data_IF_890307320179
#
_entry.id   IF_890307320179
#
_cell.length_a   1.000
_cell.length_b   1.000
_cell.length_c   1.000
_cell.angle_alpha   90.00
_cell.angle_beta   90.00
_cell.angle_gamma   90.00
#
_symmetry.space_group_name_H-M   'P 1'
#
loop_
_entity.id
_entity.type
_entity.pdbx_description
1 polymer ?
#
# COMPACT_ATOMS: atom_id res chain seq x y z
N UNK A 1 19.48 8.83 5.78
CA UNK A 1 21.14 8.74 5.14
C UNK A 1 21.74 7.40 5.40
N UNK A 2 21.65 6.16 4.50
CA UNK A 2 22.22 5.12 4.53
C UNK A 2 23.50 5.45 5.08
N UNK A 3 24.29 6.01 4.14
CA UNK A 3 26.14 6.15 3.86
C UNK A 3 26.69 7.69 4.51
N UNK A 4 25.75 8.61 4.85
CA UNK A 4 26.00 10.22 5.39
C UNK A 4 26.49 10.31 4.29
N UNK A 5 25.58 10.49 3.00
CA UNK A 5 25.22 11.15 1.55
C UNK A 5 24.95 12.07 1.93
N UNK A 6 24.74 13.41 1.51
CA UNK A 6 24.18 14.59 1.79
C UNK A 6 22.98 14.48 1.12
N UNK A 7 22.41 14.96 2.35
CA UNK A 7 20.16 15.30 1.94
C UNK A 7 20.01 16.53 2.04
N UNK A 8 18.94 16.95 1.91
CA UNK A 8 18.25 18.60 2.61
C UNK A 8 16.92 17.86 2.61
N UNK A 9 16.18 17.08 1.97
CA UNK A 9 15.01 16.51 2.59
C UNK A 9 14.72 15.10 2.78
N UNK A 10 14.16 14.38 3.34
CA UNK A 10 14.22 13.06 4.29
C UNK A 10 12.51 12.73 3.75
N UNK A 11 12.02 12.22 2.71
CA UNK A 11 10.69 11.26 3.06
C UNK A 11 10.72 9.80 2.98
N UNK A 12 9.95 9.21 3.68
CA UNK A 12 10.07 7.99 4.44
C UNK A 12 8.86 7.41 4.37
N UNK A 13 8.60 5.84 4.24
CA UNK A 13 7.30 4.94 4.40
C UNK A 13 6.95 4.93 5.98
N UNK A 14 7.59 5.45 7.00
CA UNK A 14 7.25 5.08 8.07
C UNK A 14 8.10 6.47 8.82
N UNK A 15 6.66 6.67 9.50
CA UNK A 15 6.81 8.36 10.84
C UNK A 15 7.85 8.13 11.67
N UNK A 16 8.47 6.98 12.39
CA UNK A 16 9.63 6.47 12.85
C UNK A 16 10.79 7.04 12.41
N UNK A 17 11.27 6.79 11.05
CA UNK A 17 12.58 7.40 10.71
C UNK A 17 12.45 8.69 10.45
N UNK A 18 11.71 9.79 10.14
CA UNK A 18 11.87 10.97 10.22
C UNK A 18 12.09 11.38 11.61
N UNK A 19 10.65 10.88 12.32
CA UNK A 19 10.84 11.85 13.89
C UNK A 19 12.04 11.17 14.57
N UNK A 20 12.63 9.72 14.68
CA UNK A 20 14.60 9.96 14.75
C UNK A 20 15.62 10.48 14.27
N UNK A 21 15.53 11.30 13.30
CA UNK A 21 16.22 12.32 13.03
C UNK A 21 15.91 13.48 13.52
N UNK A 22 14.43 13.94 13.41
CA UNK A 22 14.68 15.17 14.51
C UNK A 22 14.66 15.05 15.93
N UNK A 23 14.28 13.75 16.37
CA UNK A 23 14.85 13.42 17.30
C UNK A 23 16.33 13.82 18.25
N UNK A 24 16.90 13.12 17.25
CA UNK A 24 18.67 13.45 17.02
C UNK A 24 19.17 14.72 16.44
N UNK A 25 18.42 16.05 16.48
CA UNK A 25 18.48 17.32 16.23
C UNK A 25 18.69 17.42 15.00
N UNK A 26 19.21 16.29 14.23
CA UNK A 26 19.21 16.23 12.23
C UNK A 26 18.22 16.55 11.39
N UNK A 27 16.94 16.70 12.24
CA UNK A 27 16.12 17.23 10.42
C UNK A 27 15.19 18.26 11.77
N UNK A 28 14.42 18.27 11.20
CA UNK A 28 13.02 19.64 11.80
C UNK A 28 12.12 18.71 12.10
N UNK A 29 10.82 18.74 13.06
CA UNK A 29 9.88 18.07 13.09
C UNK A 29 9.17 17.47 12.24
N UNK A 30 9.09 15.85 11.74
CA UNK A 30 8.17 15.61 9.97
C UNK A 30 7.00 15.88 10.13
N UNK A 31 6.68 15.64 9.36
CA UNK A 31 4.77 16.24 8.68
C UNK A 31 4.60 14.41 7.66
N UNK A 32 3.28 14.25 8.25
CA UNK A 32 2.50 13.23 7.22
C UNK A 32 2.74 14.22 6.24
N UNK A 33 2.74 13.54 4.74
CA UNK A 33 2.49 13.91 3.33
C UNK A 33 1.93 12.97 2.30
N UNK A 34 2.00 11.61 2.72
CA UNK A 34 0.70 10.86 2.39
C UNK A 34 0.54 9.56 2.87
N UNK A 35 -0.09 8.50 2.02
CA UNK A 35 -0.13 6.56 2.65
C UNK A 35 0.26 6.29 1.50
N UNK A 36 0.66 4.78 1.89
CA UNK A 36 0.37 4.04 1.57
C UNK A 36 -1.17 3.31 1.81
N UNK A 37 -1.92 3.32 0.65
CA UNK A 37 -3.51 2.09 0.58
C UNK A 37 -3.38 1.37 0.00
N UNK A 38 -4.12 -0.01 0.41
CA UNK A 38 -4.61 -1.12 -0.25
C UNK A 38 -5.41 -0.64 -1.19
N UNK A 39 -5.46 -1.93 -2.42
CA UNK A 39 -6.58 -2.10 -3.33
C UNK A 39 -6.74 -3.10 -3.41
N UNK A 40 -7.77 -3.83 -3.96
CA UNK A 40 -8.18 -5.24 -4.46
C UNK A 40 -7.77 -5.35 -5.80
N UNK A 41 -6.77 -5.97 -6.36
CA UNK A 41 -6.80 -6.44 -7.78
C UNK A 41 -7.67 -7.83 -7.99
N UNK A 42 -8.32 -7.76 -9.20
CA UNK A 42 -9.04 -8.56 -9.89
C UNK A 42 -9.64 -8.85 -11.19
N UNK A 43 -9.99 -9.68 -11.67
CA UNK A 43 -10.80 -10.53 -12.43
C UNK A 43 -12.34 -9.98 -12.84
N UNK A 44 -12.60 -9.06 -13.88
CA UNK A 44 -13.88 -8.34 -14.21
C UNK A 44 -15.51 -9.57 -13.42
N UNK A 45 -14.74 -10.85 -14.15
CA UNK A 45 -15.64 -11.60 -13.77
C UNK A 45 -15.98 -12.02 -12.05
N UNK A 46 -14.72 -12.05 -11.36
CA UNK A 46 -15.30 -12.26 -9.95
C UNK A 46 -15.99 -10.82 -9.37
N UNK A 47 -16.96 -9.64 -10.14
CA UNK A 47 -17.81 -8.64 -10.37
C UNK A 47 -17.34 -8.59 -8.53
N UNK A 48 -15.90 -7.36 -8.48
CA UNK A 48 -15.88 -7.00 -7.06
C UNK A 48 -15.79 -5.57 -7.65
N UNK A 49 -16.22 -4.95 -6.24
CA UNK A 49 -16.39 -3.71 -5.64
C UNK A 49 -16.52 -3.04 -4.73
N UNK A 50 -16.38 -1.87 -4.45
CA UNK A 50 -15.85 -0.93 -2.63
C UNK A 50 -17.02 -1.70 -1.97
N UNK A 51 -18.18 -1.75 -2.40
CA UNK A 51 -19.52 -2.13 -1.76
C UNK A 51 -19.27 -3.01 -1.29
N UNK A 52 -19.30 -4.17 -2.21
CA UNK A 52 -19.13 -5.80 -1.98
C UNK A 52 -17.83 -6.80 -1.41
N UNK A 53 -17.11 -5.72 -1.43
CA UNK A 53 -15.76 -6.25 -1.24
C UNK A 53 -15.55 -7.75 -0.10
N UNK A 54 -16.44 -6.88 1.17
CA UNK A 54 -16.09 -7.77 2.02
C UNK A 54 -16.65 -8.87 2.20
N UNK A 55 -18.00 -9.34 1.31
CA UNK A 55 -18.90 -10.45 1.16
C UNK A 55 -17.90 -11.37 -0.30
N UNK A 56 -17.29 -10.39 -0.88
CA UNK A 56 -15.93 -11.40 -1.55
C UNK A 56 -15.47 -12.08 -1.14
N UNK A 57 -14.64 -11.38 -0.58
CA UNK A 57 -13.00 -11.77 0.15
C UNK A 57 -13.71 -13.13 1.42
N UNK A 58 -14.51 -12.93 1.76
CA UNK A 58 -15.16 -14.15 2.51
C UNK A 58 -16.01 -15.47 1.58
N UNK A 59 -16.40 -15.46 0.93
CA UNK A 59 -16.99 -16.26 -0.25
C UNK A 59 -15.97 -17.57 -0.35
N UNK A 60 -16.33 -18.71 0.19
CA UNK A 60 -15.35 -20.01 0.22
C UNK A 60 -14.44 -20.33 -1.38
N UNK A 61 -15.53 -19.76 -2.63
CA UNK A 61 -14.93 -20.31 -3.18
C UNK A 61 -14.05 -18.96 -4.45
N UNK A 62 -13.69 -17.71 -3.39
CA UNK A 62 -13.09 -17.07 -3.81
C UNK A 62 -11.51 -17.32 -3.12
N UNK A 63 -10.37 -17.17 -4.20
CA UNK A 63 -9.18 -17.33 -3.76
C UNK A 63 -8.00 -15.82 -3.68
N UNK A 64 -8.06 -15.56 -1.96
CA UNK A 64 -7.49 -14.44 -1.51
C UNK A 64 -6.14 -14.26 -1.49
N UNK A 65 -5.70 -13.43 -1.97
CA UNK A 65 -4.12 -13.59 -2.63
C UNK A 65 -3.90 -12.30 -1.35
N UNK A 66 -2.57 -12.43 -0.64
CA UNK A 66 -1.85 -11.53 -0.11
C UNK A 66 -0.54 -11.33 -0.32
N UNK A 67 0.67 -10.38 0.27
CA UNK A 67 1.46 -10.55 0.51
C UNK A 67 1.90 -11.55 1.76
N UNK A 68 3.19 -12.06 2.08
CA UNK A 68 3.19 -12.98 3.46
C UNK A 68 3.76 -11.87 4.97
N UNK A 69 2.88 -11.52 5.96
CA UNK A 69 2.85 -10.30 6.45
C UNK A 69 4.05 -10.65 7.17
N UNK A 70 4.58 -9.72 8.03
CA UNK A 70 6.16 -9.37 8.21
C UNK A 70 7.09 -9.54 7.63
N UNK A 71 7.36 -9.89 6.21
CA UNK A 71 7.92 -10.30 5.05
C UNK A 71 7.83 -9.38 4.23
N UNK A 72 7.11 -8.67 4.00
CA UNK A 72 6.14 -7.51 3.43
C UNK A 72 4.97 -6.73 3.82
N UNK A 73 5.43 -5.66 4.17
CA UNK A 73 4.43 -4.63 5.12
C UNK A 73 2.90 -4.63 4.13
N UNK A 74 2.78 -4.91 2.85
CA UNK A 74 1.23 -5.04 2.16
C UNK A 74 0.72 -5.92 2.64
N UNK A 75 1.44 -7.07 3.33
CA UNK A 75 0.80 -8.65 3.96
C UNK A 75 0.27 -7.97 5.48
N UNK A 76 1.29 -6.89 6.49
CA UNK A 76 0.83 -7.19 7.39
C UNK A 76 -0.34 -5.95 7.61
N UNK A 77 -0.67 -5.09 6.22
CA UNK A 77 -2.16 -4.00 6.15
C UNK A 77 -2.84 -4.91 5.89
N UNK A 78 -2.93 -6.56 4.82
CA UNK A 78 -3.92 -7.44 4.58
C UNK A 78 -4.55 -7.42 5.88
N UNK A 79 -3.52 -8.22 6.96
CA UNK A 79 -4.28 -8.70 7.82
C UNK A 79 -4.86 -7.64 8.88
N UNK A 80 -4.33 -6.67 9.35
CA UNK A 80 -4.80 -5.46 10.11
C UNK A 80 -6.35 -5.28 9.84
N UNK A 81 -6.22 -5.33 7.90
CA UNK A 81 -8.16 -4.83 7.27
C UNK A 81 -8.63 -5.80 7.94
N UNK A 82 -8.25 -7.39 7.39
CA UNK A 82 -9.07 -8.23 8.23
C UNK A 82 -9.72 -8.17 9.38
N UNK A 83 -8.61 -7.80 10.36
CA UNK A 83 -8.88 -6.74 11.94
C UNK A 83 -10.08 -5.80 12.12
N UNK A 84 -10.23 -5.22 10.90
CA UNK A 84 -11.37 -3.62 10.91
C UNK A 84 -12.48 -4.74 10.09
N UNK A 85 -12.41 -5.90 9.34
CA UNK A 85 -13.40 -6.66 9.19
C UNK A 85 -14.63 -7.40 9.98
N UNK A 86 -13.83 -8.13 11.23
CA UNK A 86 -14.21 -8.42 12.33
C UNK A 86 -15.09 -7.30 13.55
N UNK A 87 -15.36 -6.01 13.17
CA UNK A 87 -15.94 -4.90 13.57
C UNK A 87 -17.25 -4.94 12.65
N UNK A 88 -17.14 -5.58 11.42
CA UNK A 88 -18.01 -5.01 10.57
C UNK A 88 -18.98 -6.79 10.88
N UNK A 89 -18.25 -7.29 10.50
CA UNK A 89 -18.90 -8.99 10.52
C UNK A 89 -18.12 -9.72 11.69
N UNK A 90 -18.75 -10.54 12.67
CA UNK A 90 -18.17 -11.24 13.52
C UNK A 90 -17.73 -12.73 12.72
N UNK A 91 -16.61 -12.85 13.07
CA UNK A 91 -16.08 -14.27 12.65
C UNK A 91 -15.27 -14.31 11.26
N UNK A 92 -15.19 -13.16 10.51
CA UNK A 92 -14.57 -12.27 8.94
C UNK A 92 -12.98 -12.43 9.74
N UNK A 93 -12.81 -12.28 10.80
CA UNK A 93 -10.99 -12.11 11.08
C UNK A 93 -10.52 -12.63 10.72
N UNK A 94 -11.01 -14.52 11.50
CA UNK A 94 -10.63 -15.69 11.53
C UNK A 94 -11.03 -16.49 10.15
N UNK A 95 -12.12 -15.95 9.62
CA UNK A 95 -12.11 -17.04 8.02
C UNK A 95 -11.53 -16.45 7.14
N UNK A 96 -10.82 -14.42 7.34
CA UNK A 96 -10.08 -14.45 6.34
C UNK A 96 -9.05 -15.25 6.41
N UNK A 97 -8.22 -14.79 7.37
CA UNK A 97 -6.99 -15.26 7.69
C UNK A 97 -6.77 -16.33 7.64
N UNK A 98 -7.46 -17.44 7.73
CA UNK A 98 -7.80 -18.91 7.63
C UNK A 98 -7.60 -19.01 6.21
N UNK A 99 -8.51 -18.51 5.29
CA UNK A 99 -8.22 -18.64 3.73
C UNK A 99 -6.99 -18.31 2.90
N UNK A 100 -6.48 -16.77 3.22
CA UNK A 100 -5.55 -15.66 2.80
C UNK A 100 -4.51 -16.87 2.22
N UNK A 101 -4.06 -16.44 0.94
CA UNK A 101 -2.95 -17.19 0.44
C UNK A 101 -1.79 -16.49 -0.02
N UNK A 102 -1.06 -16.43 1.29
CA UNK A 102 0.27 -15.83 1.26
C UNK A 102 1.41 -16.18 -0.29
N UNK A 103 1.19 -15.27 -1.45
CA UNK A 103 1.47 -15.53 -2.58
C UNK A 103 3.10 -14.71 -3.16
N UNK A 104 2.97 -13.64 -2.37
CA UNK A 104 4.26 -12.60 -2.68
C UNK A 104 4.91 -12.05 -1.61
N UNK A 105 6.06 -12.06 -1.45
CA UNK A 105 7.19 -11.20 -0.29
C UNK A 105 7.62 -12.30 0.67
N UNK A 106 7.29 -13.51 0.74
CA UNK A 106 8.14 -14.61 1.79
C UNK A 106 9.11 -15.21 0.80
N UNK A 107 9.84 -16.01 1.77
CA UNK A 107 11.35 -16.72 1.23
C UNK A 107 10.60 -17.71 0.19
N UNK A 108 9.37 -18.66 0.31
CA UNK A 108 9.02 -19.32 -0.83
C UNK A 108 8.13 -18.56 -2.01
N UNK A 109 7.84 -17.31 -1.83
CA UNK A 109 7.09 -16.73 -3.04
C UNK A 109 7.94 -16.63 -4.30
N UNK A 110 7.04 -17.22 -5.27
CA UNK A 110 8.00 -16.78 -6.74
C UNK A 110 8.80 -15.36 -6.97
N UNK A 111 9.88 -15.55 -7.46
CA UNK A 111 10.42 -14.37 -8.34
C UNK A 111 9.74 -13.67 -9.43
N UNK A 112 10.05 -12.19 -9.05
CA UNK A 112 9.04 -11.38 -9.99
C UNK A 112 9.33 -11.75 -11.35
N UNK A 113 8.89 -11.78 -12.01
CA UNK A 113 9.26 -12.02 -13.75
C UNK A 113 9.86 -10.43 -14.45
N UNK A 114 10.87 -10.75 -14.95
CA UNK A 114 11.18 -9.04 -15.19
C UNK A 114 10.58 -8.69 -16.17
N UNK A 115 10.09 -8.95 -16.83
CA UNK A 115 9.04 -8.39 -18.38
C UNK A 115 7.65 -7.24 -17.65
N UNK A 116 7.28 -8.12 -16.53
CA UNK A 116 5.40 -7.87 -16.19
C UNK A 116 5.27 -7.58 -14.75
N UNK A 117 4.84 -7.04 -14.43
CA UNK A 117 3.65 -7.25 -12.60
C UNK A 117 3.75 -8.55 -12.38
N UNK A 118 4.21 -9.06 -11.26
CA UNK A 118 4.55 -10.36 -10.32
C UNK A 118 2.38 -10.61 -9.97
N UNK A 119 1.60 -8.98 -9.42
CA UNK A 119 0.74 -9.28 -8.98
C UNK A 119 -0.53 -9.43 -10.31
N UNK A 120 -0.44 -8.61 -11.58
CA UNK A 120 -1.03 -8.93 -12.56
C UNK A 120 -1.14 -10.79 -12.89
N UNK A 121 0.11 -11.09 -12.79
CA UNK A 121 0.46 -12.75 -13.53
C UNK A 121 -0.20 -13.71 -12.52
N UNK A 122 -0.30 -13.51 -11.31
CA UNK A 122 -0.62 -14.12 -10.13
C UNK A 122 -2.14 -13.94 -10.56
N UNK A 123 -3.05 -12.83 -10.42
CA UNK A 123 -4.69 -12.78 -10.66
C UNK A 123 -4.86 -13.43 -12.38
N UNK A 124 -4.01 -12.62 -13.13
CA UNK A 124 -4.17 -13.36 -15.04
C UNK A 124 -4.52 -14.99 -14.83
N UNK A 125 -3.68 -15.64 -14.13
CA UNK A 125 -3.62 -16.93 -14.22
C UNK A 125 -4.47 -17.32 -13.40
N UNK A 126 -5.26 -16.84 -12.59
CA UNK A 126 -5.96 -17.37 -11.53
C UNK A 126 -5.34 -18.00 -10.17
N UNK A 127 -4.49 -17.65 -9.83
CA UNK A 127 -3.88 -18.46 -8.32
C UNK A 127 -4.44 -17.44 -7.32
N UNK A 128 -4.59 -16.64 -7.80
CA UNK A 128 -5.26 -15.43 -6.58
C UNK A 128 -7.20 -14.90 -7.81
N UNK A 129 -8.29 -14.93 -7.16
CA UNK A 129 -9.04 -14.45 -7.60
C UNK A 129 -9.47 -12.52 -7.49
N UNK A 130 -8.62 -12.64 -6.14
CA UNK A 130 -8.51 -11.24 -5.26
C UNK A 130 -7.76 -11.08 -5.14
N UNK A 131 -6.57 -9.95 -5.26
CA UNK A 131 -5.35 -10.21 -3.97
C UNK A 131 -5.36 -8.62 -3.67
N UNK A 132 -4.68 -8.57 -2.73
CA UNK A 132 -4.85 -7.35 -1.58
C UNK A 132 -3.22 -6.81 -1.56
N UNK A 133 -3.10 -5.77 -2.52
CA UNK A 133 -1.96 -5.05 -2.66
C UNK A 133 -1.38 -3.50 -2.42
N UNK A 134 -0.74 -3.08 -2.59
CA UNK A 134 -1.14 -1.75 -2.31
C UNK A 134 -1.40 -1.01 -3.88
N UNK A 135 -2.32 0.37 -3.79
CA UNK A 135 -2.43 0.85 -5.26
C UNK A 135 -1.93 1.17 -6.52
N UNK A 136 -0.45 1.53 -5.63
CA UNK A 136 0.59 1.67 -6.90
C UNK A 136 1.22 -0.07 -7.44
N UNK A 137 1.08 -0.86 -6.99
CA UNK A 137 1.29 -2.40 -7.51
C UNK A 137 -0.05 -2.60 -8.52
N UNK A 138 -1.36 -2.50 -7.93
CA UNK A 138 -2.31 -1.92 -8.67
C UNK A 138 -2.61 -1.77 -10.52
N UNK A 139 -1.97 -0.26 -10.29
CA UNK A 139 -1.63 0.33 -11.38
C UNK A 139 -0.73 -0.10 -12.17
N UNK A 140 0.43 -0.63 -11.62
CA UNK A 140 1.42 -1.21 -12.49
C UNK A 140 0.76 -2.62 -13.36
N UNK A 141 -0.29 -3.10 -12.23
CA UNK A 141 -0.53 -4.41 -12.80
C UNK A 141 -1.54 -4.19 -14.30
N UNK A 142 -2.27 -2.99 -13.96
CA UNK A 142 -3.20 -3.02 -14.47
C UNK A 142 -2.38 -2.05 -16.67
N UNK A 143 -1.13 -1.79 -16.13
CA UNK A 143 -0.35 -1.55 -17.53
C UNK A 143 0.12 -2.79 -18.69
N UNK A 144 0.16 -3.67 -17.51
CA UNK A 144 0.80 -5.05 -18.13
C UNK A 144 -0.51 -6.07 -18.39
N UNK A 145 -1.45 -5.82 -17.87
CA UNK A 145 -2.88 -6.96 -17.86
C UNK A 145 -4.41 -5.83 -17.82
N UNK A 146 -3.97 -5.12 -19.01
CA UNK A 146 -5.37 -4.21 -19.20
C UNK A 146 -6.72 -4.57 -18.87
N UNK A 147 -6.75 -5.64 -19.10
CA UNK A 147 -8.17 -6.15 -18.76
C UNK A 147 -8.66 -6.22 -17.07
N UNK A 148 -7.70 -6.64 -16.13
CA UNK A 148 -7.72 -6.14 -14.63
C UNK A 148 -8.20 -5.20 -13.85
N UNK A 149 -9.15 -5.32 -13.28
CA UNK A 149 -9.84 -4.14 -12.51
C UNK A 149 -8.98 -4.26 -10.85
N UNK A 150 -8.44 -2.92 -10.63
CA UNK A 150 -8.14 -2.20 -8.93
C UNK A 150 -9.54 -1.91 -8.62
N UNK A 151 -9.91 -2.25 -7.80
CA UNK A 151 -11.09 -2.29 -6.69
C UNK A 151 -10.34 -1.33 -5.38
N UNK A 152 -10.63 0.05 -5.13
CA UNK A 152 -10.44 0.38 -4.02
C UNK A 152 -11.13 0.03 -2.83
N UNK A 153 -10.30 -0.29 -1.55
CA UNK A 153 -10.89 -0.64 0.02
C UNK A 153 -12.22 0.25 0.40
N UNK A 154 -13.23 0.06 0.46
CA UNK A 154 -14.22 0.95 1.32
C UNK A 154 -13.54 1.49 2.66
N UNK A 155 -14.06 2.71 2.88
CA UNK A 155 -13.15 3.56 3.98
C UNK A 155 -13.34 2.59 5.46
N UNK A 156 -13.87 2.12 5.80
CA UNK A 156 -14.35 1.53 6.77
C UNK A 156 -13.21 0.10 7.37
N UNK A 157 -12.93 -0.60 5.97
CA UNK A 157 -12.11 -1.57 6.10
C UNK A 157 -10.74 -0.61 5.67
N UNK A 158 -10.10 0.35 4.96
CA UNK A 158 -9.02 0.88 4.90
C UNK A 158 -7.83 1.13 5.56
N UNK A 159 -6.84 0.71 5.84
CA UNK A 159 -5.61 0.62 6.15
C UNK A 159 -4.25 1.55 5.74
N UNK A 160 -3.41 2.21 6.38
CA UNK A 160 -2.57 2.26 5.62
C UNK A 160 -1.61 3.35 6.77
N UNK A 161 -0.44 3.06 6.76
CA UNK A 161 0.84 3.63 7.34
C UNK A 161 0.91 5.27 6.92
N UNK A 162 1.10 6.56 7.42
CA UNK A 162 1.60 7.69 7.25
C UNK A 162 2.97 7.96 6.30
N UNK A 163 3.00 8.41 5.54
CA UNK A 163 4.73 8.60 4.74
C UNK A 163 5.19 10.06 5.81
N UNK A 164 6.34 9.81 6.26
CA UNK A 164 6.80 11.35 7.19
C UNK A 164 7.73 11.83 5.61
N UNK A 165 7.36 13.11 5.75
CA UNK A 165 8.48 14.32 5.54
C UNK A 165 9.05 15.27 6.60
N UNK A 166 10.62 15.03 6.34
CA UNK A 166 11.55 16.15 6.68
C UNK A 166 12.43 16.83 6.29
N UNK A 167 12.39 17.91 6.64
CA UNK A 167 13.82 18.87 5.89
C UNK A 167 15.18 18.86 7.13
N UNK A 168 15.99 18.30 6.36
CA UNK A 168 17.13 18.30 7.15
C UNK A 168 18.08 19.44 7.58
N UNK A 169 18.67 19.68 8.72
CA UNK A 169 18.66 21.18 9.93
C UNK A 169 19.97 21.36 8.90
N UNK A 170 19.80 22.91 8.44
CA UNK A 170 20.82 23.79 7.71
C UNK A 170 20.59 23.41 5.91
N UNK A 171 19.27 22.86 5.77
CA UNK A 171 18.90 22.36 4.54
C UNK A 171 18.50 24.01 3.81
N UNK A 172 18.98 24.29 2.58
CA UNK A 172 19.19 25.55 1.77
C UNK A 172 17.37 25.72 1.57
N UNK A 173 17.25 27.02 1.36
CA UNK A 173 16.00 27.48 0.70
C UNK A 173 14.88 26.67 0.00
N UNK A 174 15.89 26.35 -1.25
CA UNK A 174 14.96 25.18 -2.45
C UNK A 174 14.68 23.99 -1.67
N UNK A 175 15.43 23.24 -0.36
CA UNK A 175 14.72 21.96 -0.28
C UNK A 175 13.43 22.66 0.58
N UNK A 176 13.21 23.63 1.56
CA UNK A 176 12.12 23.74 2.32
C UNK A 176 11.31 23.82 0.79
N UNK A 177 11.06 24.62 -0.15
CA UNK A 177 10.22 25.10 -1.06
C UNK A 177 9.73 23.81 -1.55
N UNK A 178 10.81 22.60 -1.89
CA UNK A 178 10.10 21.61 -2.09
C UNK A 178 9.21 20.66 -1.32
N UNK A 179 9.94 20.64 -0.13
CA UNK A 179 9.09 20.16 1.05
C UNK A 179 7.80 20.39 0.77
N UNK A 180 7.55 21.98 0.94
CA UNK A 180 6.03 22.95 0.95
C UNK A 180 5.64 22.28 -0.25
N UNK A 181 6.03 22.49 -1.28
CA UNK A 181 5.43 21.92 -2.50
C UNK A 181 4.58 20.35 -2.83
N UNK A 182 5.38 19.48 -2.01
CA UNK A 182 4.97 18.18 -1.81
C UNK A 182 3.77 18.14 -0.74
N UNK A 183 3.24 18.79 -0.18
CA UNK A 183 1.75 19.58 0.54
C UNK A 183 0.91 19.90 -0.01
N UNK A 184 1.35 20.82 -1.11
CA UNK A 184 0.18 21.69 -1.54
C UNK A 184 -0.87 20.52 -2.84
N UNK A 185 -2.44 21.00 -2.97
CA UNK A 185 -2.82 20.15 -3.74
C UNK A 185 -2.58 19.81 -4.92
N UNK A 186 -1.40 20.23 -5.79
CA UNK A 186 -1.23 20.02 -6.72
C UNK A 186 -0.19 18.84 -6.81
N UNK A 187 0.84 18.51 -5.99
CA UNK A 187 1.53 17.44 -5.50
C UNK A 187 0.59 16.60 -5.08
N UNK A 188 -0.38 16.54 -4.10
CA UNK A 188 -1.32 15.52 -3.48
C UNK A 188 -1.72 14.93 -4.88
N UNK A 189 -2.79 15.53 -6.12
CA UNK A 189 -3.49 15.31 -7.33
C UNK A 189 -1.95 14.35 -8.30
N UNK A 190 -0.70 14.67 -7.81
CA UNK A 190 0.26 13.85 -8.54
C UNK A 190 0.27 12.79 -7.98
N UNK A 191 0.83 12.66 -6.19
CA UNK A 191 0.25 11.36 -5.63
C UNK A 191 -0.66 10.38 -5.74
N UNK A 192 -1.96 10.98 -5.97
CA UNK A 192 -2.70 10.16 -5.99
C UNK A 192 -3.15 9.56 -7.09
N UNK A 193 -2.72 10.15 -8.21
CA UNK A 193 -2.61 9.79 -9.68
C UNK A 193 -1.44 8.21 -9.65
N UNK A 194 -0.36 8.49 -8.59
CA UNK A 194 0.58 7.37 -8.75
C UNK A 194 -0.24 6.42 -7.77
N UNK A 195 -1.35 6.56 -7.27
CA UNK A 195 -1.69 5.12 -6.16
C UNK A 195 -1.59 5.68 -4.44
N UNK A 196 -0.93 6.72 -4.47
CA UNK A 196 -0.78 7.01 -2.97
C UNK A 196 -2.20 8.04 -2.48
N UNK A 197 -2.55 7.34 -1.29
CA UNK A 197 -3.51 8.08 -0.48
C UNK A 197 -3.34 9.34 -0.25
N UNK A 198 -4.67 10.36 -0.63
CA UNK A 198 -4.37 11.73 0.29
C UNK A 198 -4.33 11.88 1.70
N UNK A 199 -3.87 12.46 2.98
CA UNK A 199 -3.91 12.82 4.23
C UNK A 199 -5.14 13.62 4.24
N UNK A 200 -5.49 14.24 4.12
CA UNK A 200 -6.91 15.19 3.67
C UNK A 200 -8.04 14.28 3.15
#
# INVERSE_FOLDING_TARGET
MVKGEPAEVFASANMMHPASLAAAGKAMSPLPFTRNVLCALTRPEVNVRSDNLLERMLDPAVRLGTSTPKADPSGDYAFELFARAEALRPGARKALEAKALELTGGPDSPAPPPDRSLYGDLVARKQADIFLTYCTNTLLARRDFPDLVSVAIAPELSVGAQYGLTVVRGAREPAWRFAWFILTDDAQAILTRHGFGSLR
#
